data_IF_954101401614
#
_entry.id   IF_954101401614
#
_cell.length_a   1.000
_cell.length_b   1.000
_cell.length_c   1.000
_cell.angle_alpha   90.00
_cell.angle_beta   90.00
_cell.angle_gamma   90.00
#
_symmetry.space_group_name_H-M   'P 1'
#
loop_
_entity.id
_entity.type
_entity.pdbx_description
1 polymer ?
#
# COMPACT_ATOMS: atom_id res chain seq x y z
N UNK A 1 38.17 2.63 -13.15
CA UNK A 1 38.23 2.57 -11.60
C UNK A 1 36.82 1.47 -11.05
N UNK A 2 37.40 1.45 -10.00
CA UNK A 2 36.07 0.71 -9.20
C UNK A 2 35.24 1.72 -9.00
N UNK A 3 33.91 1.54 -8.61
CA UNK A 3 33.05 1.72 -7.71
C UNK A 3 31.79 1.09 -7.34
N UNK A 4 31.20 1.75 -6.40
CA UNK A 4 29.72 0.38 -5.65
C UNK A 4 28.39 1.63 -5.95
N UNK A 5 27.82 0.84 -6.80
CA UNK A 5 25.97 1.03 -6.55
C UNK A 5 25.32 0.76 -5.91
N UNK A 6 24.85 1.59 -4.86
CA UNK A 6 23.68 1.24 -3.83
C UNK A 6 21.95 1.34 -4.26
N UNK A 7 21.81 0.50 -5.05
CA UNK A 7 20.19 0.50 -5.40
C UNK A 7 19.65 -0.58 -4.42
N UNK A 8 18.69 -0.87 -5.32
CA UNK A 8 18.30 -2.37 -4.51
C UNK A 8 19.11 -3.42 -3.89
N UNK A 9 20.03 -3.83 -4.89
CA UNK A 9 21.43 -4.29 -4.52
C UNK A 9 22.36 -3.59 -4.45
N UNK A 10 23.09 -3.86 -4.12
CA UNK A 10 24.69 -3.41 -4.24
C UNK A 10 25.59 -3.92 -5.37
N UNK A 11 26.04 -2.84 -6.02
CA UNK A 11 26.39 -3.51 -7.19
C UNK A 11 28.18 -2.87 -7.42
N UNK A 12 28.76 -3.61 -7.79
CA UNK A 12 29.98 -3.06 -8.15
C UNK A 12 30.35 -2.99 -9.24
N UNK A 13 30.51 -1.80 -9.85
CA UNK A 13 30.18 -1.31 -10.92
C UNK A 13 31.92 -1.01 -11.54
N UNK A 14 32.85 -0.81 -12.57
CA UNK A 14 34.22 -0.64 -13.58
C UNK A 14 33.62 0.19 -14.33
N UNK A 15 34.42 1.46 -14.05
CA UNK A 15 33.55 2.82 -14.97
C UNK A 15 35.21 3.37 -15.23
N UNK A 16 34.76 4.10 -16.28
CA UNK A 16 36.54 4.83 -16.48
C UNK A 16 36.16 6.34 -16.21
N UNK A 17 36.89 7.27 -15.90
CA UNK A 17 36.50 8.26 -15.49
C UNK A 17 36.03 9.28 -16.35
N UNK A 18 36.05 9.40 -17.51
CA UNK A 18 35.53 10.12 -18.83
C UNK A 18 34.34 9.73 -19.10
N UNK A 19 33.69 8.62 -18.60
CA UNK A 19 32.40 8.18 -18.85
C UNK A 19 31.46 9.36 -18.20
N UNK A 20 30.70 9.62 -18.88
CA UNK A 20 29.47 10.22 -18.40
C UNK A 20 28.71 9.47 -17.54
N UNK A 21 27.88 10.47 -16.84
CA UNK A 21 26.54 10.46 -15.65
C UNK A 21 25.56 9.44 -16.58
N UNK A 22 25.56 10.10 -17.88
CA UNK A 22 24.33 9.52 -18.49
C UNK A 22 24.41 7.74 -19.13
N UNK A 23 25.83 7.55 -19.46
CA UNK A 23 26.08 6.67 -19.95
C UNK A 23 26.37 5.38 -19.11
N UNK A 24 26.56 5.78 -17.76
CA UNK A 24 26.44 5.21 -16.54
C UNK A 24 25.29 4.64 -15.71
N UNK A 25 24.54 5.98 -16.48
CA UNK A 25 22.80 5.16 -16.08
C UNK A 25 22.07 4.55 -17.03
N UNK A 26 22.78 4.49 -18.43
CA UNK A 26 22.21 3.19 -19.14
C UNK A 26 22.59 2.30 -18.56
N UNK A 27 23.60 2.09 -18.20
CA UNK A 27 24.33 0.91 -17.60
C UNK A 27 23.20 0.41 -16.41
N UNK A 28 23.06 1.27 -15.58
CA UNK A 28 22.13 0.86 -14.17
C UNK A 28 20.53 0.85 -14.41
N UNK A 29 20.22 1.41 -15.71
CA UNK A 29 19.09 0.72 -16.17
C UNK A 29 18.44 -0.75 -17.02
N UNK A 30 20.03 -1.11 -17.27
CA UNK A 30 20.14 -3.29 -17.46
C UNK A 30 20.24 -3.80 -16.31
N UNK A 31 21.07 -3.17 -15.50
CA UNK A 31 20.85 -3.53 -13.56
C UNK A 31 19.95 -3.81 -13.04
N UNK A 32 19.08 -2.70 -12.84
CA UNK A 32 18.04 -2.42 -11.98
C UNK A 32 16.28 -2.47 -12.38
N UNK A 33 16.92 -2.28 -13.67
CA UNK A 33 15.26 -2.03 -14.49
C UNK A 33 14.35 -0.89 -14.39
N UNK A 34 15.11 0.43 -13.92
CA UNK A 34 15.01 2.02 -13.73
C UNK A 34 15.18 2.73 -15.10
N UNK A 35 14.52 3.20 -15.52
CA UNK A 35 14.58 4.19 -16.81
C UNK A 35 15.77 5.17 -16.77
N UNK A 36 16.44 5.55 -17.65
CA UNK A 36 17.20 6.43 -17.15
C UNK A 36 16.94 8.14 -16.56
N UNK A 37 15.38 8.20 -17.21
CA UNK A 37 14.57 9.01 -17.03
C UNK A 37 13.98 9.38 -15.63
N UNK A 38 13.76 7.95 -15.19
CA UNK A 38 13.63 7.97 -13.69
C UNK A 38 14.67 7.87 -12.53
N UNK A 39 16.17 8.00 -13.13
CA UNK A 39 17.27 7.72 -12.06
C UNK A 39 17.72 8.69 -11.79
N UNK A 40 17.96 9.14 -10.49
CA UNK A 40 18.81 10.11 -9.74
C UNK A 40 19.88 9.50 -9.09
N UNK A 41 21.01 9.52 -9.92
CA UNK A 41 22.28 9.14 -9.25
C UNK A 41 22.87 10.20 -8.20
N UNK A 42 23.49 9.91 -6.91
CA UNK A 42 23.51 10.86 -6.35
C UNK A 42 25.02 10.19 -5.90
N UNK A 43 26.03 11.84 -5.00
CA UNK A 43 27.09 11.43 -4.79
C UNK A 43 27.54 11.98 -3.47
N UNK A 44 27.53 11.34 -1.95
CA UNK A 44 27.70 12.08 -1.06
C UNK A 44 26.21 13.05 -0.95
N UNK A 45 24.96 12.41 -1.19
CA UNK A 45 23.96 13.31 -1.12
C UNK A 45 23.50 14.27 -2.19
N UNK A 46 24.48 14.18 -3.05
CA UNK A 46 24.21 15.76 -3.89
C UNK A 46 24.10 14.93 -5.18
N UNK A 47 23.06 15.34 -6.59
CA UNK A 47 22.36 14.47 -7.98
C UNK A 47 23.64 15.08 -8.24
N UNK A 48 24.23 13.83 -9.25
CA UNK A 48 24.32 14.09 -10.74
C UNK A 48 24.26 14.49 -11.77
N UNK A 49 24.56 15.53 -12.70
CA UNK A 49 23.92 15.95 -14.09
C UNK A 49 24.76 15.28 -14.67
N UNK A 50 23.74 15.04 -15.85
CA UNK A 50 23.83 13.96 -16.94
C UNK A 50 25.04 14.37 -18.00
N UNK A 51 25.25 15.39 -18.26
CA UNK A 51 26.64 15.58 -19.25
C UNK A 51 27.81 15.62 -18.19
N UNK A 52 27.86 15.94 -17.28
CA UNK A 52 29.04 16.04 -16.45
C UNK A 52 29.72 14.41 -16.80
N UNK A 53 31.25 14.28 -16.75
CA UNK A 53 32.23 13.17 -16.50
C UNK A 53 31.73 12.69 -15.01
N UNK A 54 32.44 11.42 -14.87
CA UNK A 54 32.59 10.75 -13.60
C UNK A 54 33.24 11.63 -12.81
N UNK A 55 34.54 11.83 -13.12
CA UNK A 55 35.82 12.50 -12.90
C UNK A 55 35.49 13.78 -12.51
N UNK A 56 34.70 14.69 -13.05
CA UNK A 56 34.30 16.41 -13.06
C UNK A 56 33.52 16.38 -12.03
N UNK A 57 32.67 15.38 -12.00
CA UNK A 57 31.43 14.99 -10.78
C UNK A 57 31.67 14.89 -9.67
N UNK A 58 33.15 14.61 -9.43
CA UNK A 58 34.09 14.01 -8.00
C UNK A 58 33.68 12.77 -7.98
N UNK A 59 33.54 11.91 -8.47
CA UNK A 59 33.08 10.32 -8.47
C UNK A 59 35.18 9.66 -9.02
N UNK A 60 35.09 9.07 -7.82
CA UNK A 60 36.85 8.64 -7.12
C UNK A 60 36.17 7.23 -7.21
N UNK A 61 37.51 6.28 -7.58
CA UNK A 61 37.80 5.18 -6.83
C UNK A 61 37.08 4.57 -5.46
N UNK A 62 36.70 3.43 -5.73
CA UNK A 62 35.79 2.80 -4.35
C UNK A 62 34.69 4.15 -3.64
N UNK A 63 34.25 4.95 -4.73
CA UNK A 63 33.52 5.97 -4.01
C UNK A 63 31.95 4.92 -4.40
N UNK A 64 30.60 5.50 -3.20
CA UNK A 64 29.23 4.98 -3.14
C UNK A 64 28.71 6.00 -4.05
N UNK A 65 28.32 5.44 -5.39
CA UNK A 65 27.07 6.35 -5.51
C UNK A 65 25.46 5.97 -4.95
N UNK A 66 24.47 6.64 -4.71
CA UNK A 66 23.45 5.92 -4.31
C UNK A 66 22.35 6.47 -5.39
N UNK A 67 21.70 5.09 -6.22
CA UNK A 67 20.40 5.34 -6.86
C UNK A 67 18.72 5.51 -6.13
N UNK A 68 18.35 6.60 -6.54
CA UNK A 68 16.92 7.11 -6.11
C UNK A 68 16.18 6.88 -7.41
N UNK A 69 14.86 6.37 -7.29
CA UNK A 69 13.97 6.95 -8.30
C UNK A 69 13.60 8.15 -8.06
N UNK A 70 13.80 9.39 -9.35
CA UNK A 70 12.28 10.13 -9.41
C UNK A 70 11.29 10.02 -9.00
N UNK A 71 10.59 10.46 -8.32
CA UNK A 71 9.16 9.97 -8.14
C UNK A 71 8.73 11.23 -9.03
N UNK A 72 7.80 10.22 -10.05
CA UNK A 72 6.76 11.05 -11.30
C UNK A 72 6.03 11.50 -10.02
N UNK A 73 6.07 13.15 -10.00
CA UNK A 73 4.89 14.07 -10.20
C UNK A 73 3.88 13.47 -10.82
N UNK A 74 2.61 13.27 -10.20
CA UNK A 74 1.65 12.23 -10.62
C UNK A 74 1.01 13.50 -11.80
N UNK A 75 0.71 13.03 -13.10
CA UNK A 75 -0.11 13.82 -13.74
C UNK A 75 -0.65 15.27 -13.59
N UNK A 76 -0.28 16.70 -14.05
CA UNK A 76 -1.15 17.33 -13.11
C UNK A 76 -2.64 17.28 -14.39
N UNK A 77 -3.33 16.95 -13.93
CA UNK A 77 -4.52 16.67 -15.08
C UNK A 77 -4.94 18.83 -15.24
N UNK A 78 -4.31 19.01 -16.49
CA UNK A 78 -4.65 19.75 -17.48
C UNK A 78 -6.15 21.09 -16.67
N UNK A 79 -6.03 21.57 -15.71
CA UNK A 79 -6.56 22.49 -15.55
C UNK A 79 -6.66 24.18 -15.83
N UNK A 80 -5.26 24.05 -15.75
CA UNK A 80 -4.46 25.62 -15.74
C UNK A 80 -4.17 26.75 -17.17
N UNK A 81 -4.98 25.98 -18.30
CA UNK A 81 -4.53 26.32 -19.62
C UNK A 81 -5.44 26.43 -20.12
N UNK A 82 -6.76 27.53 -19.63
CA UNK A 82 -7.59 28.26 -20.28
C UNK A 82 -8.45 29.35 -20.00
N UNK A 83 -7.38 30.28 -19.23
CA UNK A 83 -7.84 31.95 -19.26
C UNK A 83 -7.75 32.24 -20.47
N UNK A 84 -8.82 32.47 -21.14
CA UNK A 84 -8.99 33.23 -22.82
C UNK A 84 -9.54 32.44 -23.95
N UNK A 85 -10.53 32.61 -24.01
CA UNK A 85 -10.72 32.65 -25.16
C UNK A 85 -12.82 32.69 -25.39
N UNK A 86 -12.87 33.98 -25.09
CA UNK A 86 -14.37 34.00 -26.05
C UNK A 86 -15.88 33.56 -26.44
N UNK A 87 -16.60 34.32 -25.54
CA UNK A 87 -18.26 33.46 -25.74
C UNK A 87 -18.24 33.13 -27.62
N UNK A 88 -19.21 32.44 -27.66
CA UNK A 88 -19.88 32.74 -28.27
C UNK A 88 -20.85 30.62 -28.94
N UNK A 89 -22.01 31.23 -29.16
CA UNK A 89 -22.95 29.92 -29.14
C UNK A 89 -22.77 28.57 -30.01
N UNK A 90 -23.56 27.16 -29.50
CA UNK A 90 -24.03 26.07 -30.07
C UNK A 90 -24.86 25.79 -29.12
N UNK A 91 -25.74 24.94 -30.17
CA UNK A 91 -26.68 24.63 -29.29
C UNK A 91 -26.58 22.87 -28.82
N UNK A 92 -26.58 22.99 -27.55
CA UNK A 92 -26.53 21.12 -27.23
C UNK A 92 -27.63 20.53 -28.10
N UNK A 93 -26.75 19.18 -28.47
CA UNK A 93 -27.77 18.55 -29.06
C UNK A 93 -27.62 16.75 -28.06
N UNK A 94 -28.80 16.24 -28.02
CA UNK A 94 -28.72 15.28 -26.29
C UNK A 94 -27.95 13.95 -27.40
N UNK A 95 -26.55 13.88 -26.02
CA UNK A 95 -26.14 12.27 -26.44
C UNK A 95 -26.94 10.98 -26.48
N UNK A 96 -26.93 10.64 -28.01
CA UNK A 96 -27.46 9.18 -28.04
C UNK A 96 -26.84 7.99 -28.20
N UNK A 97 -26.12 7.15 -27.32
CA UNK A 97 -25.74 5.94 -26.62
C UNK A 97 -26.18 4.88 -27.82
N UNK A 98 -25.28 4.96 -28.71
CA UNK A 98 -25.26 3.83 -29.80
C UNK A 98 -23.85 2.85 -29.31
N UNK A 99 -24.42 1.56 -28.12
CA UNK A 99 -23.21 0.35 -28.17
C UNK A 99 -22.70 0.04 -29.40
N UNK A 100 -21.26 0.24 -29.64
CA UNK A 100 -20.77 -0.46 -31.00
C UNK A 100 -20.16 -1.84 -30.94
N UNK A 101 -20.44 -2.54 -32.17
CA UNK A 101 -20.47 -4.00 -31.49
C UNK A 101 -18.93 -4.54 -31.69
N UNK A 102 -18.55 -5.18 -30.87
CA UNK A 102 -17.16 -5.34 -30.40
C UNK A 102 -16.29 -6.52 -31.60
N UNK A 103 -15.55 -5.41 -32.31
CA UNK A 103 -14.94 -6.62 -33.30
C UNK A 103 -13.39 -6.88 -33.28
N UNK A 104 -12.82 -7.87 -34.24
CA UNK A 104 -11.26 -8.02 -34.02
C UNK A 104 -11.26 -8.95 -32.78
N UNK A 105 -9.61 -8.48 -32.31
CA UNK A 105 -9.47 -9.52 -31.32
C UNK A 105 -10.00 -9.98 -30.13
N UNK A 106 -10.67 -9.05 -29.84
CA UNK A 106 -11.74 -9.05 -28.55
C UNK A 106 -12.74 -10.09 -28.94
N UNK A 107 -13.38 -10.14 -29.79
CA UNK A 107 -14.50 -11.10 -30.64
C UNK A 107 -13.86 -12.52 -30.46
N UNK A 108 -12.69 -12.50 -30.82
CA UNK A 108 -11.60 -13.91 -31.64
C UNK A 108 -11.61 -14.40 -30.15
N UNK A 109 -10.97 -13.88 -29.02
CA UNK A 109 -11.28 -13.89 -27.54
C UNK A 109 -11.87 -14.54 -26.52
N UNK A 110 -12.85 -14.21 -26.66
CA UNK A 110 -14.50 -14.49 -26.18
C UNK A 110 -14.66 -15.76 -26.93
N UNK A 111 -14.57 -15.72 -28.21
CA UNK A 111 -15.04 -16.95 -28.89
C UNK A 111 -14.12 -18.19 -28.43
N UNK A 112 -12.91 -17.93 -28.05
CA UNK A 112 -11.49 -18.72 -27.84
C UNK A 112 -12.14 -19.74 -26.34
N UNK A 113 -12.46 -18.39 -25.30
CA UNK A 113 -13.33 -19.20 -23.93
C UNK A 113 -14.29 -19.47 -24.06
N UNK A 114 -14.85 -19.43 -24.79
CA UNK A 114 -16.33 -19.79 -25.11
C UNK A 114 -16.35 -21.63 -26.01
N UNK A 115 -15.08 -21.88 -26.48
CA UNK A 115 -14.77 -23.43 -27.08
C UNK A 115 -13.89 -24.24 -25.78
N UNK A 116 -12.76 -23.38 -25.76
CA UNK A 116 -11.87 -24.46 -25.23
C UNK A 116 -11.54 -24.32 -23.24
N UNK A 117 -12.66 -23.57 -22.54
CA UNK A 117 -12.56 -23.37 -21.37
C UNK A 117 -14.00 -24.42 -20.71
N UNK A 118 -13.82 -25.36 -20.06
CA UNK A 118 -14.42 -26.26 -19.86
C UNK A 118 -15.51 -25.24 -18.24
N UNK A 119 -16.57 -24.79 -18.39
CA UNK A 119 -16.80 -24.23 -17.15
C UNK A 119 -17.65 -24.86 -16.23
N UNK A 120 -16.80 -24.79 -15.33
CA UNK A 120 -17.59 -26.12 -14.51
C UNK A 120 -19.01 -25.36 -13.66
N UNK A 121 -20.15 -27.16 -13.86
CA UNK A 121 -21.26 -26.12 -13.90
C UNK A 121 -21.66 -26.19 -12.39
N UNK A 122 -21.87 -24.86 -11.83
CA UNK A 122 -22.32 -24.51 -10.25
C UNK A 122 -23.65 -25.13 -10.29
N UNK A 123 -24.01 -26.28 -9.95
CA UNK A 123 -25.68 -26.92 -9.60
C UNK A 123 -26.41 -25.81 -7.96
N UNK A 124 -27.50 -25.06 -8.87
CA UNK A 124 -28.60 -25.27 -7.96
C UNK A 124 -28.61 -23.83 -7.10
N UNK A 125 -29.30 -22.98 -7.76
CA UNK A 125 -29.71 -21.53 -7.31
C UNK A 125 -31.01 -22.45 -6.29
N UNK A 126 -31.10 -22.38 -5.00
CA UNK A 126 -31.83 -22.47 -3.81
C UNK A 126 -32.08 -20.75 -3.64
N UNK A 127 -33.38 -20.00 -4.04
CA UNK A 127 -33.76 -18.75 -3.24
C UNK A 127 -33.21 -18.11 -2.14
N UNK A 128 -32.45 -16.95 -2.32
CA UNK A 128 -31.87 -16.32 -1.17
C UNK A 128 -32.94 -15.34 -1.20
N UNK A 129 -33.16 -14.78 -0.04
CA UNK A 129 -34.30 -13.93 0.11
C UNK A 129 -34.53 -12.21 -0.58
N UNK A 130 -35.28 -11.73 -0.65
CA UNK A 130 -35.30 -10.35 -1.63
C UNK A 130 -34.49 -9.43 -0.67
N UNK A 131 -34.03 -9.69 0.61
CA UNK A 131 -32.97 -8.60 0.91
C UNK A 131 -31.73 -8.38 0.51
N UNK A 132 -31.13 -9.04 -0.10
CA UNK A 132 -29.49 -9.13 -0.48
C UNK A 132 -29.61 -7.99 -1.73
N UNK A 133 -30.81 -7.93 -1.86
CA UNK A 133 -30.19 -6.65 -3.46
C UNK A 133 -31.07 -4.77 -2.51
N UNK A 134 -31.03 -5.24 -1.09
CA UNK A 134 -31.19 -3.81 -0.85
C UNK A 134 -29.84 -3.28 -0.42
N UNK A 135 -29.22 -4.11 0.01
CA UNK A 135 -27.43 -3.54 0.86
C UNK A 135 -26.91 -3.32 -0.17
N UNK A 136 -26.86 -3.57 -1.24
CA UNK A 136 -25.96 -3.23 -2.46
C UNK A 136 -26.11 -1.77 -3.11
N UNK A 137 -27.37 -0.85 -2.88
CA UNK A 137 -27.74 0.24 -2.96
C UNK A 137 -27.66 1.36 -1.84
N UNK A 138 -27.08 0.86 -0.75
CA UNK A 138 -26.77 1.76 0.10
C UNK A 138 -25.07 2.18 0.59
N UNK A 139 -24.60 1.16 0.25
CA UNK A 139 -22.95 1.49 0.24
C UNK A 139 -22.41 2.13 -1.65
N UNK A 140 -22.87 3.46 -1.09
CA UNK A 140 -22.07 4.47 -1.79
C UNK A 140 -20.60 4.36 -1.93
N UNK A 141 -19.25 4.51 -2.83
CA UNK A 141 -18.13 4.26 -2.90
C UNK A 141 -17.32 5.24 -2.07
N UNK A 142 -17.41 4.70 -0.45
CA UNK A 142 -16.83 5.12 0.30
C UNK A 142 -15.30 4.85 0.30
N UNK A 143 -14.25 5.76 -0.11
CA UNK A 143 -13.12 5.66 0.02
C UNK A 143 -12.70 5.68 1.45
N UNK A 144 -11.81 4.79 2.23
CA UNK A 144 -11.41 5.07 3.42
C UNK A 144 -9.85 4.51 3.28
N UNK A 145 -8.90 5.29 4.23
CA UNK A 145 -7.71 5.37 4.44
C UNK A 145 -7.53 4.78 5.60
N UNK A 146 -6.74 3.52 5.36
CA UNK A 146 -6.53 2.87 7.17
C UNK A 146 -5.29 2.69 7.04
N UNK A 147 -4.85 2.65 8.00
CA UNK A 147 -3.14 2.25 8.57
C UNK A 147 -2.96 1.14 9.70
N UNK A 148 -2.14 0.42 8.69
CA UNK A 148 -1.52 -0.84 9.62
C UNK A 148 -0.49 -0.83 10.42
N UNK A 149 -0.10 -0.75 11.64
CA UNK A 149 0.82 -0.98 12.53
C UNK A 149 0.93 -2.16 13.89
N UNK A 150 2.27 -1.93 14.43
CA UNK A 150 2.31 -3.04 15.19
C UNK A 150 3.76 -3.42 15.58
N UNK A 151 4.42 -3.78 16.59
CA UNK A 151 5.59 -4.10 16.90
C UNK A 151 5.97 -5.43 15.84
N UNK A 152 7.34 -5.25 15.74
CA UNK A 152 7.82 -6.69 15.00
C UNK A 152 7.32 -7.69 14.84
N UNK A 153 7.18 -8.54 13.77
CA UNK A 153 7.12 -10.02 13.87
C UNK A 153 5.60 -10.06 13.91
N UNK A 154 4.49 -9.28 14.64
CA UNK A 154 3.63 -9.24 14.86
C UNK A 154 2.58 -9.69 13.64
N UNK A 155 2.79 -9.88 12.22
CA UNK A 155 2.15 -10.73 11.51
C UNK A 155 1.78 -9.70 10.37
N UNK A 156 1.44 -8.23 10.46
CA UNK A 156 1.09 -7.23 9.25
C UNK A 156 1.38 -7.19 8.25
N UNK A 157 2.88 -7.97 7.54
CA UNK A 157 2.85 -8.05 6.24
C UNK A 157 2.47 -9.23 5.68
N UNK A 158 2.30 -9.91 6.76
CA UNK A 158 1.41 -11.31 6.43
C UNK A 158 -0.21 -11.26 6.23
N UNK A 159 -0.66 -10.74 7.02
CA UNK A 159 -2.11 -10.20 6.82
C UNK A 159 -2.05 -9.49 5.79
N UNK A 160 -1.49 -8.23 4.97
CA UNK A 160 -1.00 -7.82 3.73
C UNK A 160 -1.04 -8.70 2.50
N UNK A 161 -0.09 -8.98 2.85
CA UNK A 161 -0.29 -10.56 1.24
C UNK A 161 -1.49 -11.38 1.29
N UNK A 162 -1.64 -11.72 2.48
CA UNK A 162 -3.13 -12.56 2.24
C UNK A 162 -4.07 -12.07 2.11
N UNK A 163 -4.72 -10.21 2.16
CA UNK A 163 -5.53 -9.63 1.26
C UNK A 163 -5.24 -9.84 0.51
N UNK A 164 -3.79 -9.54 -0.46
CA UNK A 164 -3.69 -8.80 -1.60
C UNK A 164 -3.72 -10.21 -2.70
N UNK A 165 -3.64 -11.05 -1.97
CA UNK A 165 -3.73 -12.57 -2.59
C UNK A 165 -4.75 -13.01 -3.11
N UNK A 166 -5.92 -11.99 -2.50
CA UNK A 166 -7.53 -12.38 -2.63
C UNK A 166 -8.20 -11.51 -3.42
N UNK A 167 -7.59 -10.53 -4.24
CA UNK A 167 -8.29 -9.49 -5.46
C UNK A 167 -7.16 -8.83 -6.05
N UNK A 168 -7.62 -8.49 -6.96
CA UNK A 168 -6.63 -7.83 -8.15
C UNK A 168 -6.07 -6.57 -7.64
N UNK A 169 -4.36 -6.76 -6.58
CA UNK A 169 -3.63 -5.54 -6.75
C UNK A 169 -2.57 -4.89 -7.45
N UNK A 170 -3.06 -3.44 -7.67
CA UNK A 170 -2.10 -2.35 -8.36
C UNK A 170 -1.08 -2.30 -7.74
N UNK A 171 0.23 -2.92 -7.52
CA UNK A 171 1.45 -2.41 -6.59
C UNK A 171 1.86 -1.53 -6.97
N UNK A 172 2.52 -0.51 -6.08
CA UNK A 172 3.46 0.64 -6.31
C UNK A 172 4.49 0.63 -5.19
N UNK A 173 5.71 -0.03 -5.64
CA UNK A 173 6.94 -0.52 -5.12
C UNK A 173 7.19 1.32 -4.76
N UNK A 174 7.71 1.74 -3.44
CA UNK A 174 8.57 3.06 -3.00
C UNK A 174 9.59 2.76 -2.12
N UNK A 175 10.51 3.26 -2.34
CA UNK A 175 12.15 3.78 -2.12
C UNK A 175 11.82 3.77 -0.50
N UNK A 176 12.79 3.15 0.31
CA UNK A 176 13.35 3.44 1.87
C UNK A 176 12.56 3.40 2.30
N UNK A 177 11.20 2.41 2.38
CA UNK A 177 10.47 1.88 3.61
C UNK A 177 9.15 0.75 2.64
N UNK A 178 8.97 0.08 3.24
CA UNK A 178 7.94 -0.60 2.13
C UNK A 178 6.33 -0.23 2.44
N UNK A 179 5.81 0.25 1.55
CA UNK A 179 4.46 0.67 2.32
C UNK A 179 3.64 -0.26 1.17
N UNK A 180 2.90 -1.06 1.22
CA UNK A 180 2.03 -1.57 0.10
C UNK A 180 0.49 -1.21 0.96
N UNK A 181 -0.24 -0.79 -0.40
CA UNK A 181 -1.47 -0.29 -0.12
C UNK A 181 -2.16 -1.46 -0.77
N UNK A 182 -2.82 -1.76 -0.46
CA UNK A 182 -3.75 -2.75 -0.92
C UNK A 182 -5.33 -2.37 -0.91
N UNK A 183 -6.18 -2.94 -1.53
CA UNK A 183 -7.24 -1.97 -1.67
C UNK A 183 -8.21 -3.59 -1.24
N UNK A 184 -9.44 -3.26 -0.76
CA UNK A 184 -10.44 -4.45 -0.11
C UNK A 184 -11.42 -3.79 -0.17
N UNK A 185 -12.51 -4.54 -1.37
CA UNK A 185 -13.79 -3.76 -1.96
C UNK A 185 -13.42 -2.13 -1.78
N UNK A 186 -13.85 -1.50 -1.56
CA UNK A 186 -13.82 -0.07 -1.72
C UNK A 186 -12.53 1.13 -0.65
N UNK A 187 -11.96 0.07 0.03
CA UNK A 187 -11.10 0.29 1.63
C UNK A 187 -9.87 0.55 0.78
N UNK A 188 -8.93 1.14 0.90
CA UNK A 188 -6.91 1.94 0.67
C UNK A 188 -6.55 1.42 1.72
N UNK A 189 -6.04 0.07 1.96
CA UNK A 189 -5.15 -0.18 3.43
C UNK A 189 -3.72 0.08 2.91
N UNK A 190 -3.32 1.40 3.86
CA UNK A 190 -1.77 1.70 3.36
C UNK A 190 -1.02 0.71 4.75
N UNK A 191 -0.41 -0.57 4.28
CA UNK A 191 0.43 -1.15 5.19
C UNK A 191 1.64 -0.52 5.34
N UNK A 192 2.31 -0.68 6.56
CA UNK A 192 3.39 -0.11 6.42
C UNK A 192 4.51 -1.37 7.25
N UNK A 193 5.13 -1.86 5.90
CA UNK A 193 6.46 -2.74 6.36
C UNK A 193 7.24 -1.65 6.67
N UNK A 194 6.88 -0.61 7.49
CA UNK A 194 8.45 -0.39 8.19
C UNK A 194 8.67 -1.34 9.76
N UNK A 195 9.53 -2.14 9.65
CA UNK A 195 10.03 -3.26 10.68
C UNK A 195 9.65 -2.56 11.74
N UNK A 196 8.98 -2.90 13.03
CA UNK A 196 8.51 -2.33 14.07
C UNK A 196 9.55 -2.45 14.79
N UNK A 197 10.60 -2.42 14.72
CA UNK A 197 11.82 -2.51 15.46
C UNK A 197 12.09 -1.17 16.01
N UNK A 198 12.44 -0.67 17.32
CA UNK A 198 12.51 0.48 18.14
C UNK A 198 12.89 1.77 17.16
N UNK A 199 13.74 1.65 15.97
CA UNK A 199 14.27 2.36 15.79
C UNK A 199 13.63 3.16 14.54
N UNK A 200 13.05 2.89 14.13
CA UNK A 200 11.98 3.16 12.72
C UNK A 200 10.44 3.15 13.20
N UNK A 201 10.17 3.06 14.23
CA UNK A 201 8.95 3.50 15.23
C UNK A 201 8.26 5.18 14.60
N UNK A 202 9.77 6.21 14.96
CA UNK A 202 9.39 7.98 14.92
C UNK A 202 8.66 8.10 13.53
N UNK A 203 8.54 7.00 12.42
CA UNK A 203 8.18 7.37 11.26
C UNK A 203 7.05 7.26 11.14
N UNK A 204 6.13 6.25 11.95
CA UNK A 204 4.85 5.91 11.63
C UNK A 204 4.29 7.06 11.73
N UNK A 205 4.39 8.45 12.44
CA UNK A 205 3.97 9.71 12.08
C UNK A 205 3.70 10.57 10.85
N UNK A 206 4.52 10.04 10.12
CA UNK A 206 4.30 10.85 9.06
C UNK A 206 3.06 9.83 8.14
N UNK A 207 2.56 9.40 8.22
CA UNK A 207 0.98 8.50 7.61
C UNK A 207 -0.20 8.76 8.63
N UNK A 208 0.03 9.75 9.76
CA UNK A 208 -1.03 10.05 10.65
C UNK A 208 -1.83 10.82 9.84
N UNK A 209 -1.88 11.30 9.03
CA UNK A 209 -2.89 12.63 8.76
C UNK A 209 -3.73 12.00 7.49
N UNK A 210 -4.88 12.40 7.96
CA UNK A 210 -5.92 11.91 7.04
C UNK A 210 -6.01 10.27 7.37
N UNK A 211 -5.59 9.59 8.35
CA UNK A 211 -5.98 8.20 8.73
C UNK A 211 -7.25 7.98 8.93
N UNK A 212 -8.15 7.24 8.89
CA UNK A 212 -9.88 7.38 9.31
C UNK A 212 -9.74 6.01 9.86
N UNK A 213 -8.98 5.08 9.77
CA UNK A 213 -9.07 3.79 10.80
C UNK A 213 -7.52 3.20 11.26
N UNK A 214 -6.79 3.05 12.14
CA UNK A 214 -5.83 2.25 12.86
C UNK A 214 -6.20 0.83 12.44
N UNK A 215 -5.28 0.20 12.03
CA UNK A 215 -5.52 -1.75 12.81
C UNK A 215 -4.47 -1.89 13.01
N UNK A 216 -4.18 -2.12 14.23
CA UNK A 216 -2.80 -2.29 15.42
C UNK A 216 -3.29 -3.55 15.46
N UNK A 217 -2.35 -4.53 15.04
CA UNK A 217 -1.26 -6.18 15.08
C UNK A 217 -0.26 -6.35 16.23
N UNK A 218 -1.20 -7.23 16.47
CA UNK A 218 -0.69 -7.89 18.38
C UNK A 218 0.01 -9.20 18.12
N UNK A 219 0.91 -9.81 18.29
CA UNK A 219 1.43 -11.13 18.55
C UNK A 219 1.07 -11.49 19.63
N UNK A 220 -0.10 -12.42 19.59
CA UNK A 220 -0.39 -12.79 20.99
C UNK A 220 0.32 -14.43 22.00
N UNK A 221 1.11 -14.63 21.42
CA UNK A 221 2.04 -15.55 21.80
C UNK A 221 3.18 -14.72 22.62
N UNK A 222 3.55 -13.48 22.32
CA UNK A 222 4.59 -12.44 22.78
C UNK A 222 3.74 -11.80 23.82
N UNK A 223 4.40 -12.53 24.70
CA UNK A 223 3.54 -12.16 26.36
C UNK A 223 4.98 -11.01 26.63
N UNK A 224 6.02 -11.15 26.56
CA UNK A 224 6.65 -10.45 27.04
C UNK A 224 6.97 -8.82 26.41
N UNK A 225 6.58 -8.84 25.00
CA UNK A 225 6.33 -7.37 24.57
C UNK A 225 5.05 -7.22 24.55
N UNK A 226 4.01 -7.57 25.17
CA UNK A 226 2.56 -6.93 25.09
C UNK A 226 2.86 -5.55 25.72
N UNK A 227 3.22 -5.00 26.88
CA UNK A 227 3.67 -3.87 27.66
C UNK A 227 3.99 -2.85 26.61
N UNK A 228 5.21 -3.28 25.54
CA UNK A 228 5.82 -2.09 25.11
C UNK A 228 4.44 -2.17 23.51
N UNK A 229 3.96 -3.51 23.21
CA UNK A 229 3.07 -2.80 22.42
C UNK A 229 1.70 -1.98 23.16
N UNK A 230 1.78 -1.90 24.05
CA UNK A 230 0.65 -1.17 24.89
C UNK A 230 1.50 0.24 24.71
N UNK A 231 1.98 0.61 24.90
CA UNK A 231 2.68 1.79 24.60
C UNK A 231 3.07 2.47 23.59
N UNK A 232 3.27 1.67 22.30
CA UNK A 232 3.14 2.03 21.30
C UNK A 232 1.69 2.39 20.59
N UNK A 233 0.65 1.23 21.11
CA UNK A 233 -0.45 1.76 20.45
C UNK A 233 -1.27 3.36 21.47
N UNK A 234 -0.65 3.22 22.70
CA UNK A 234 -1.19 4.53 23.20
C UNK A 234 -0.33 5.81 22.50
N UNK A 235 0.57 5.63 22.09
CA UNK A 235 1.83 6.85 21.58
C UNK A 235 0.86 7.23 20.17
N UNK A 236 0.22 6.05 19.46
CA UNK A 236 -0.24 6.53 18.27
C UNK A 236 -1.58 7.33 18.46
N UNK A 237 -2.32 6.35 19.28
CA UNK A 237 -3.74 6.79 19.49
C UNK A 237 -4.34 7.95 19.97
N UNK A 238 -2.67 9.10 20.84
CA UNK A 238 -2.69 9.77 21.34
C UNK A 238 -2.18 11.08 20.29
N UNK A 239 -1.56 11.03 19.54
CA UNK A 239 -1.33 11.51 18.31
C UNK A 239 -2.46 12.42 17.70
N UNK A 240 -2.96 13.60 17.75
CA UNK A 240 -3.52 14.44 16.79
C UNK A 240 -4.22 14.30 15.83
N UNK A 241 -3.22 13.56 15.13
CA UNK A 241 -3.74 13.19 13.45
C UNK A 241 -4.40 12.23 13.86
N UNK A 242 -4.52 11.37 14.61
CA UNK A 242 -4.80 9.97 14.67
C UNK A 242 -6.56 9.98 15.27
N UNK A 243 -6.44 11.30 16.22
CA UNK A 243 -7.80 11.59 17.09
C UNK A 243 -8.88 10.80 16.87
N UNK A 244 -9.62 10.93 15.78
CA UNK A 244 -10.92 10.77 14.92
C UNK A 244 -10.71 9.30 14.16
N UNK A 245 -9.46 8.05 14.06
CA UNK A 245 -9.04 7.30 13.70
C UNK A 245 -9.88 6.17 14.39
N UNK A 246 -10.61 5.55 14.06
CA UNK A 246 -11.57 3.95 14.82
C UNK A 246 -10.36 3.23 14.71
N UNK A 247 -10.59 2.55 15.89
CA UNK A 247 -9.33 1.47 16.26
C UNK A 247 -9.70 -0.18 15.84
N UNK A 248 -9.19 -0.69 14.96
CA UNK A 248 -9.29 -2.45 15.14
C UNK A 248 -7.68 -2.73 15.23
N UNK A 249 -8.17 -3.71 16.64
CA UNK A 249 -6.83 -4.82 16.96
C UNK A 249 -7.28 -5.87 16.62
N UNK A 250 -5.89 -6.78 15.43
CA UNK A 250 -5.89 -8.07 15.33
C UNK A 250 -5.51 -8.77 16.60
N UNK A 251 -5.63 -9.32 16.83
CA UNK A 251 -5.08 -10.12 18.01
C UNK A 251 -4.87 -11.30 17.34
N UNK A 252 -3.52 -11.56 16.50
CA UNK A 252 -3.17 -12.52 15.42
C UNK A 252 -2.06 -13.57 16.46
N UNK A 253 -1.93 -15.04 15.49
CA UNK A 253 -1.08 -15.74 15.85
C UNK A 253 -2.03 -16.58 16.87
N UNK A 254 -3.74 -16.76 16.86
CA UNK A 254 -4.48 -17.29 17.67
C UNK A 254 -4.27 -18.97 17.42
N UNK A 255 -3.53 -19.31 16.53
CA UNK A 255 -2.74 -20.95 16.03
C UNK A 255 -2.05 -21.42 17.24
N UNK A 256 -0.92 -20.08 17.74
CA UNK A 256 -0.15 -20.73 18.70
C UNK A 256 -0.16 -21.35 19.48
N UNK A 257 0.44 -22.28 20.47
CA UNK A 257 0.12 -22.07 22.11
C UNK A 257 0.12 -21.35 22.84
N UNK A 258 -0.48 -21.13 24.18
CA UNK A 258 -0.47 -19.99 24.87
C UNK A 258 -0.91 -18.53 24.59
N UNK A 259 -1.10 -18.58 23.09
CA UNK A 259 -1.54 -17.33 22.69
C UNK A 259 -2.75 -16.78 23.43
N UNK A 260 -2.51 -15.35 24.01
CA UNK A 260 -3.46 -14.55 24.95
C UNK A 260 -4.61 -14.35 24.05
N UNK A 261 -5.79 -14.78 24.85
CA UNK A 261 -7.35 -14.49 23.68
C UNK A 261 -7.57 -13.41 24.16
N UNK A 262 -8.47 -12.96 22.96
CA UNK A 262 -9.45 -11.59 23.14
C UNK A 262 -9.48 -10.20 24.35
N UNK A 263 -10.19 -10.59 25.08
CA UNK A 263 -10.29 -10.65 26.63
C UNK A 263 -8.94 -10.09 27.14
N UNK A 264 -7.74 -11.06 27.13
CA UNK A 264 -6.45 -10.76 27.82
C UNK A 264 -5.75 -9.60 27.44
N UNK A 265 -6.11 -9.57 25.66
CA UNK A 265 -5.39 -8.57 24.65
C UNK A 265 -6.04 -7.29 25.21
N UNK A 266 -7.51 -7.29 25.15
CA UNK A 266 -8.06 -5.61 25.44
C UNK A 266 -7.84 -5.46 27.12
N UNK A 267 -7.28 -6.15 28.03
CA UNK A 267 -7.19 -5.86 28.84
C UNK A 267 -5.60 -5.38 29.47
N UNK A 268 -4.87 -5.99 28.78
CA UNK A 268 -3.24 -5.56 28.61
C UNK A 268 -3.11 -4.59 27.71
N UNK A 269 -3.84 -4.11 26.46
CA UNK A 269 -3.57 -2.75 25.88
C UNK A 269 -4.28 -2.25 26.77
N UNK A 270 -5.25 -2.07 27.42
CA UNK A 270 -6.15 -0.86 28.17
C UNK A 270 -7.05 -0.34 27.71
N UNK A 271 -7.24 -1.16 26.93
CA UNK A 271 -8.94 -0.61 25.68
C UNK A 271 -9.71 -0.13 26.07
N UNK A 272 -10.05 -0.63 27.31
CA UNK A 272 -11.09 0.24 28.26
C UNK A 272 -11.23 1.92 28.67
N UNK A 273 -9.74 2.05 28.67
CA UNK A 273 -9.69 3.96 29.08
C UNK A 273 -9.61 4.34 27.57
N UNK A 274 -9.58 4.07 26.24
CA UNK A 274 -10.34 4.87 25.25
C UNK A 274 -11.71 4.60 24.80
N UNK A 275 -12.20 5.90 25.29
CA UNK A 275 -13.71 6.34 25.58
C UNK A 275 -14.65 7.02 24.56
N UNK A 276 -13.40 7.96 23.90
CA UNK A 276 -13.42 8.90 22.78
C UNK A 276 -13.96 7.92 21.39
N UNK A 277 -13.57 6.72 21.18
CA UNK A 277 -13.51 6.39 19.85
C UNK A 277 -14.09 4.82 19.72
N UNK A 278 -14.21 4.40 18.92
CA UNK A 278 -15.24 2.91 18.42
C UNK A 278 -13.69 2.42 18.16
N UNK A 279 -13.48 0.88 19.22
CA UNK A 279 -12.19 0.38 19.33
C UNK A 279 -12.94 -1.56 19.10
N UNK A 280 -12.39 -1.95 18.13
CA UNK A 280 -12.52 -3.36 18.81
C UNK A 280 -11.27 -4.95 18.26
N UNK A 281 -11.47 -6.08 18.85
CA UNK A 281 -10.38 -6.92 19.37
C UNK A 281 -10.91 -8.25 18.05
N UNK A 282 -10.40 -7.59 17.42
CA UNK A 282 -10.80 -9.28 16.50
C UNK A 282 -9.53 -10.72 16.36
N UNK A 283 -9.90 -11.64 17.31
CA UNK A 283 -9.15 -12.80 17.01
C UNK A 283 -8.77 -13.35 15.56
N UNK A 284 -7.31 -13.25 15.34
CA UNK A 284 -7.14 -13.72 13.76
C UNK A 284 -5.76 -14.70 13.88
N UNK A 285 -5.75 -15.07 12.97
CA UNK A 285 -4.49 -16.39 11.95
C UNK A 285 -3.96 -15.50 10.74
N UNK A 286 -3.39 -14.90 11.03
CA UNK A 286 -2.55 -14.03 9.58
C UNK A 286 -2.35 -15.32 8.06
N UNK A 287 -2.02 -16.73 8.78
CA UNK A 287 -1.47 -17.45 7.59
C UNK A 287 -2.50 -18.04 7.11
N UNK A 288 -3.59 -18.59 8.02
CA UNK A 288 -4.91 -19.11 7.42
C UNK A 288 -5.76 -18.17 6.74
N UNK A 289 -5.74 -16.89 7.38
CA UNK A 289 -6.22 -15.83 6.61
C UNK A 289 -7.96 -15.53 7.80
N UNK A 290 -8.15 -16.29 9.26
CA UNK A 290 -9.16 -16.64 9.89
C UNK A 290 -9.37 -15.20 10.63
N UNK A 291 -10.48 -14.90 10.55
CA UNK A 291 -10.87 -13.46 11.62
C UNK A 291 -10.64 -12.09 10.81
N UNK A 292 -9.46 -12.22 9.73
CA UNK A 292 -9.35 -11.27 8.88
C UNK A 292 -10.16 -10.28 8.02
N UNK A 293 -11.00 -10.66 7.82
CA UNK A 293 -12.47 -10.42 7.00
C UNK A 293 -13.68 -10.13 8.08
N UNK A 294 -13.95 -10.56 9.16
CA UNK A 294 -14.27 -10.52 10.09
C UNK A 294 -13.74 -8.94 10.64
N UNK A 295 -12.97 -8.54 10.64
CA UNK A 295 -12.12 -7.63 11.28
C UNK A 295 -12.44 -6.65 10.39
N UNK A 296 -11.94 -6.54 9.21
CA UNK A 296 -12.73 -5.81 8.01
C UNK A 296 -14.48 -5.12 7.91
N UNK A 297 -14.93 -6.18 7.83
CA UNK A 297 -16.09 -6.08 7.71
C UNK A 297 -16.97 -5.60 9.31
N UNK A 298 -16.20 -5.50 10.06
CA UNK A 298 -16.56 -4.29 11.36
C UNK A 298 -15.88 -2.87 11.02
N UNK A 299 -14.54 -2.95 10.50
CA UNK A 299 -13.94 -1.69 10.51
C UNK A 299 -15.18 -0.69 9.48
N UNK A 300 -15.35 -1.81 8.28
CA UNK A 300 -16.01 -1.12 7.32
C UNK A 300 -17.78 -0.63 7.90
N UNK A 301 -18.08 -1.23 8.86
CA UNK A 301 -19.20 -1.12 9.29
C UNK A 301 -19.44 -0.10 10.48
N UNK A 302 -18.46 0.23 10.80
CA UNK A 302 -17.84 1.41 12.20
C UNK A 302 -17.48 2.79 11.64
N UNK A 303 -17.30 2.53 10.45
CA UNK A 303 -16.69 4.12 9.98
C UNK A 303 -17.87 4.99 9.34
N UNK A 304 -18.21 5.74 9.78
CA UNK A 304 -19.28 7.03 9.71
C UNK A 304 -18.67 7.56 8.44
N UNK A 305 -18.70 8.29 7.54
CA UNK A 305 -18.15 9.20 6.73
C UNK A 305 -19.38 10.74 7.10
#
# INVERSE_FOLDING_TARGET
MQLFLRAQALHTLQVSGDETVLELKARVEALEGVSVSDQLLLLAGSPLEDEQTLESAGVTEHCTLELSARLLGGKVHGSLARAGKVRGQTPKVDKQEKRKKKTGRAKRRIQYNRRFVNVVPTFGKKKANKMGKMLSKIFGNKEMRILMLGLDAAGKTTILYKLKLGQSVTTIPTVGFNVETVTYKNVKFNVWDVGGQDKIRPLWRHYYTGTQGLIFVVDCADRDRIDEARQELHRIINDREMRDAIILIFANKQDLPDAMKPHEIQEKLGLTRIRDRNWYVQPACATTGDGLYEGLTWLTSNYKS
#
